data_IF_647580431760
#
_entry.id   IF_647580431760
#
_cell.length_a   1.000
_cell.length_b   1.000
_cell.length_c   1.000
_cell.angle_alpha   90.00
_cell.angle_beta   90.00
_cell.angle_gamma   90.00
#
_symmetry.space_group_name_H-M   'P 1'
#
loop_
_entity.id
_entity.type
_entity.pdbx_description
1 polymer ?
#
# COMPACT_ATOMS: atom_id res chain seq x y z
N UNK A 1 -8.57 -21.67 -33.41
CA UNK A 1 -7.95 -20.61 -33.57
C UNK A 1 -8.02 -19.65 -32.18
N UNK A 2 -6.96 -20.28 -31.23
CA UNK A 2 -6.85 -19.46 -29.90
C UNK A 2 -7.00 -18.02 -29.67
N UNK A 3 -7.66 -17.55 -29.68
CA UNK A 3 -7.88 -16.03 -29.42
C UNK A 3 -7.15 -15.71 -28.94
N UNK A 4 -5.89 -14.83 -28.96
CA UNK A 4 -5.03 -14.06 -27.73
C UNK A 4 -5.87 -13.55 -26.99
N UNK A 5 -5.33 -13.52 -25.62
CA UNK A 5 -5.91 -12.55 -24.76
C UNK A 5 -5.72 -11.81 -24.91
N UNK A 6 -6.83 -10.75 -25.20
CA UNK A 6 -7.09 -9.00 -25.19
C UNK A 6 -6.38 -8.33 -23.66
N UNK A 7 -5.22 -8.14 -23.84
CA UNK A 7 -4.82 -7.37 -22.88
C UNK A 7 -5.44 -6.37 -22.08
N UNK A 8 -6.19 -5.45 -22.73
CA UNK A 8 -7.03 -4.77 -22.32
C UNK A 8 -7.89 -4.69 -21.10
N UNK A 9 -8.94 -6.00 -21.52
CA UNK A 9 -9.80 -7.05 -20.81
C UNK A 9 -9.09 -7.19 -19.78
N UNK A 10 -7.74 -7.95 -19.61
CA UNK A 10 -6.79 -8.11 -18.62
C UNK A 10 -6.94 -7.22 -17.70
N UNK A 11 -6.57 -5.79 -18.36
CA UNK A 11 -6.30 -4.75 -17.14
C UNK A 11 -7.81 -4.14 -16.39
N UNK A 12 -8.08 -4.09 -17.33
CA UNK A 12 -9.46 -3.78 -16.75
C UNK A 12 -10.65 -4.77 -16.03
N UNK A 13 -10.16 -5.97 -16.11
CA UNK A 13 -10.70 -6.37 -14.64
C UNK A 13 -10.04 -6.54 -13.43
N UNK A 14 -8.22 -6.27 -13.39
CA UNK A 14 -7.32 -6.33 -12.59
C UNK A 14 -8.12 -4.65 -11.84
N UNK A 15 -7.85 -3.64 -12.21
CA UNK A 15 -8.74 -2.48 -12.11
C UNK A 15 -9.70 -2.55 -11.54
N UNK A 16 -10.92 -3.08 -12.00
CA UNK A 16 -12.54 -3.57 -11.26
C UNK A 16 -11.94 -4.00 -10.08
N UNK A 17 -11.02 -5.57 -9.57
CA UNK A 17 -10.71 -6.00 -8.70
C UNK A 17 -9.99 -4.92 -6.98
N UNK A 18 -9.04 -4.15 -8.22
CA UNK A 18 -8.60 -3.52 -6.84
C UNK A 18 -9.65 -2.07 -6.70
N UNK A 19 -10.59 -1.32 -7.37
CA UNK A 19 -11.88 -0.29 -7.11
C UNK A 19 -12.41 -1.48 -6.23
N UNK A 20 -12.59 -2.29 -6.35
CA UNK A 20 -13.63 -3.11 -4.98
C UNK A 20 -12.99 -2.92 -4.32
N UNK A 21 -11.43 -3.87 -3.83
CA UNK A 21 -10.84 -3.82 -2.42
C UNK A 21 -10.48 -2.36 -1.94
N UNK A 22 -10.37 -1.39 -2.60
CA UNK A 22 -9.99 -0.54 -2.06
C UNK A 22 -11.88 -0.06 -1.62
N UNK A 23 -12.76 0.19 -2.18
CA UNK A 23 -14.35 0.27 -1.98
C UNK A 23 -14.63 0.52 -0.63
N UNK A 24 -14.23 -1.41 -0.29
CA UNK A 24 -14.55 -2.54 0.61
C UNK A 24 -13.49 -2.13 2.09
N UNK A 25 -12.71 -1.28 1.70
CA UNK A 25 -11.46 -1.60 2.78
C UNK A 25 -11.73 -0.25 3.42
N UNK A 26 -11.26 -0.34 5.01
CA UNK A 26 -11.17 1.00 6.32
C UNK A 26 -9.93 1.25 6.57
N UNK A 27 -9.26 -0.15 6.78
CA UNK A 27 -8.28 0.40 7.52
C UNK A 27 -6.76 -0.56 6.69
N UNK A 28 -5.63 0.45 6.74
CA UNK A 28 -4.60 -0.04 6.23
C UNK A 28 -3.51 0.06 6.61
N UNK A 29 -2.77 -1.15 7.20
CA UNK A 29 -1.39 -0.85 7.61
C UNK A 29 -0.13 -0.68 7.06
N UNK A 30 0.36 0.18 7.18
CA UNK A 30 1.23 0.95 6.10
C UNK A 30 2.66 0.61 6.70
N UNK A 31 3.39 -0.09 6.02
CA UNK A 31 4.91 -0.94 6.06
C UNK A 31 5.63 -0.37 5.81
N UNK A 32 7.10 0.60 6.72
CA UNK A 32 7.87 1.25 6.43
C UNK A 32 7.72 2.55 6.32
N UNK A 33 7.22 3.22 6.99
CA UNK A 33 6.57 4.73 7.03
C UNK A 33 7.52 4.91 8.26
N UNK A 34 8.37 6.16 7.18
CA UNK A 34 9.60 6.56 8.45
C UNK A 34 9.47 7.70 8.79
N UNK A 35 9.78 7.90 10.15
CA UNK A 35 9.56 9.28 10.95
C UNK A 35 9.79 10.55 10.41
N UNK A 36 9.53 11.55 10.66
CA UNK A 36 9.58 12.77 10.07
C UNK A 36 10.87 13.46 11.00
N UNK A 37 11.74 12.57 11.91
CA UNK A 37 13.04 13.30 12.59
C UNK A 37 13.95 12.79 11.54
N UNK A 38 13.87 11.65 10.92
CA UNK A 38 14.85 10.91 9.67
C UNK A 38 14.43 11.77 8.68
N UNK A 39 13.62 12.94 8.41
CA UNK A 39 13.66 13.42 6.38
C UNK A 39 14.22 14.72 7.10
N UNK A 40 14.61 15.56 8.06
CA UNK A 40 15.27 16.39 8.09
C UNK A 40 16.65 16.32 8.91
N UNK A 41 17.38 14.94 8.39
CA UNK A 41 18.64 14.98 8.47
C UNK A 41 19.43 14.94 7.13
N UNK A 42 18.54 14.12 6.02
CA UNK A 42 18.90 13.92 5.11
C UNK A 42 18.04 14.85 3.57
N UNK A 43 18.63 15.72 3.28
CA UNK A 43 17.99 16.67 2.38
C UNK A 43 16.94 16.33 1.73
N UNK A 44 15.81 16.56 1.47
CA UNK A 44 15.09 17.19 -0.03
C UNK A 44 13.92 15.96 -0.64
N UNK A 45 13.89 14.95 -0.02
CA UNK A 45 13.13 14.06 -0.48
C UNK A 45 12.16 13.64 0.41
N UNK A 46 10.61 14.16 0.25
CA UNK A 46 9.67 13.91 1.04
C UNK A 46 9.71 12.05 0.57
N UNK A 47 9.99 11.55 1.90
CA UNK A 47 9.65 9.76 1.36
C UNK A 47 8.07 10.06 1.50
N UNK A 48 8.14 9.11 0.32
CA UNK A 48 6.68 8.72 -0.38
C UNK A 48 5.47 7.90 0.33
N UNK A 49 6.29 7.32 1.13
CA UNK A 49 5.33 6.43 2.25
C UNK A 49 4.31 7.86 3.03
N UNK A 50 5.27 8.50 3.49
CA UNK A 50 4.24 10.03 3.99
C UNK A 50 3.23 10.21 3.79
N UNK A 51 3.82 10.82 2.35
CA UNK A 51 2.57 11.37 1.84
C UNK A 51 1.41 10.47 0.87
N UNK A 52 1.93 9.38 0.75
CA UNK A 52 0.69 8.18 0.23
C UNK A 52 -0.16 7.92 1.64
N UNK A 53 0.51 7.88 2.80
CA UNK A 53 0.04 7.84 4.77
C UNK A 53 -0.96 8.88 4.54
N UNK A 54 -0.43 10.19 4.66
CA UNK A 54 -1.68 11.38 4.42
C UNK A 54 -2.64 11.55 3.41
N UNK A 55 -1.96 11.14 2.61
CA UNK A 55 -3.22 10.85 1.43
C UNK A 55 -4.11 10.25 1.90
N UNK A 56 -4.20 8.51 2.02
CA UNK A 56 -5.11 8.43 2.55
C UNK A 56 -5.94 8.39 3.44
N UNK A 57 -5.12 8.56 3.85
CA UNK A 57 -5.91 9.36 5.49
C UNK A 57 -7.52 10.75 5.01
N UNK A 58 -6.96 11.60 4.52
CA UNK A 58 -7.89 12.24 3.81
C UNK A 58 -8.92 11.93 3.04
N UNK A 59 -8.69 10.65 2.20
CA UNK A 59 -9.69 10.02 1.79
C UNK A 59 -10.67 9.09 2.48
N UNK A 60 -10.45 9.31 3.89
CA UNK A 60 -11.04 8.49 4.91
C UNK A 60 -10.64 7.11 5.20
N UNK A 61 -9.50 6.59 4.89
CA UNK A 61 -9.00 5.48 5.26
C UNK A 61 -8.03 5.66 7.11
N UNK A 62 -8.39 4.61 7.74
CA UNK A 62 -7.69 4.50 9.15
C UNK A 62 -6.13 3.98 8.66
N UNK A 63 -5.05 4.53 8.46
CA UNK A 63 -3.94 4.16 8.46
C UNK A 63 -3.25 4.26 9.84
N UNK A 64 -2.22 2.94 9.58
CA UNK A 64 -1.51 2.70 10.96
C UNK A 64 0.17 2.34 10.51
N UNK A 65 0.84 3.41 10.69
CA UNK A 65 2.15 3.32 10.27
C UNK A 65 3.18 1.91 11.13
N UNK A 66 3.95 1.37 10.15
CA UNK A 66 4.57 0.26 11.08
C UNK A 66 6.09 0.31 10.77
N UNK A 67 6.94 0.45 11.51
CA UNK A 67 8.42 0.59 11.48
C UNK A 67 8.93 0.56 12.72
N UNK A 68 10.10 -0.84 12.50
CA UNK A 68 10.54 -1.03 13.68
C UNK A 68 11.61 -0.35 14.40
N UNK A 69 12.58 0.37 13.54
CA UNK A 69 13.45 1.67 13.95
C UNK A 69 12.75 3.11 14.14
N UNK A 70 11.71 2.95 14.47
CA UNK A 70 10.65 4.49 14.59
C UNK A 70 9.44 4.33 15.59
N UNK A 71 9.81 3.43 15.77
CA UNK A 71 8.11 2.89 17.15
C UNK A 71 8.19 3.58 18.02
N UNK A 72 6.40 3.79 18.36
CA UNK A 72 6.58 5.19 19.48
C UNK A 72 6.43 6.60 19.24
N UNK A 73 6.86 6.80 17.96
CA UNK A 73 6.73 8.28 17.23
C UNK A 73 5.88 8.18 16.83
N UNK A 74 5.36 9.69 16.59
CA UNK A 74 4.18 9.99 15.86
C UNK A 74 4.27 10.76 14.79
N UNK A 75 3.64 10.06 13.92
CA UNK A 75 3.47 10.89 12.68
C UNK A 75 2.27 10.60 12.06
N UNK A 76 1.17 12.08 11.51
CA UNK A 76 -0.01 12.37 11.09
C UNK A 76 -0.91 12.20 11.95
N UNK A 77 -0.56 12.61 13.49
CA UNK A 77 -1.89 11.61 14.14
C UNK A 77 -1.91 10.30 15.06
N UNK A 78 -1.25 9.55 14.21
CA UNK A 78 -0.54 7.81 14.82
C UNK A 78 0.34 7.68 15.46
N UNK A 79 0.57 6.92 15.97
CA UNK A 79 1.75 6.51 16.80
C UNK A 79 2.40 5.00 16.02
N UNK A 80 3.53 5.55 14.98
CA UNK A 80 4.19 4.37 14.57
C UNK A 80 4.47 3.25 15.76
N UNK A 81 3.79 2.00 15.19
CA UNK A 81 4.09 0.46 15.96
C UNK A 81 5.32 -0.59 15.10
N UNK A 82 5.81 -0.95 16.17
CA UNK A 82 7.08 -1.74 15.64
C UNK A 82 6.36 -2.56 14.76
N UNK A 83 5.57 -3.67 14.78
CA UNK A 83 5.43 -4.99 13.95
C UNK A 83 4.02 -4.86 13.88
N UNK A 84 3.56 -5.48 12.72
CA UNK A 84 2.38 -5.94 12.29
C UNK A 84 1.51 -5.96 13.10
N UNK A 85 2.11 -7.36 14.10
CA UNK A 85 1.38 -8.36 15.25
C UNK A 85 1.13 -7.55 16.59
N UNK A 86 1.53 -6.13 16.27
CA UNK A 86 1.21 -5.22 17.54
C UNK A 86 0.47 -4.53 16.92
N UNK A 87 -0.20 -4.57 16.16
CA UNK A 87 -2.01 -4.10 15.70
C UNK A 87 -3.17 -4.63 16.26
N UNK A 88 -3.95 -4.07 17.40
CA UNK A 88 -4.98 -4.71 17.94
C UNK A 88 -6.64 -4.48 17.33
N UNK A 89 -6.56 -3.78 16.23
CA UNK A 89 -7.99 -3.82 15.52
C UNK A 89 -7.88 -3.94 13.66
N UNK A 90 -8.71 -4.84 13.48
CA UNK A 90 -8.46 -5.63 11.89
C UNK A 90 -7.91 -4.59 10.90
N UNK A 91 -7.10 -5.11 10.24
CA UNK A 91 -6.30 -4.75 8.96
C UNK A 91 -6.69 -5.22 7.66
N UNK A 92 -7.38 -4.18 6.81
CA UNK A 92 -7.80 -4.87 5.66
C UNK A 92 -7.11 -5.02 4.64
N UNK A 93 -5.69 -3.97 4.46
CA UNK A 93 -4.44 -3.66 3.41
C UNK A 93 -3.65 -3.68 4.29
N UNK A 94 -2.67 -4.64 3.76
CA UNK A 94 -1.02 -4.44 4.53
C UNK A 94 -0.19 -3.95 3.09
N UNK A 95 0.12 -2.68 3.04
CA UNK A 95 0.48 -1.60 1.89
C UNK A 95 2.19 -1.64 2.44
N UNK A 96 2.89 -2.20 1.37
CA UNK A 96 4.85 -1.81 1.95
C UNK A 96 5.14 -1.33 1.35
N UNK A 97 6.55 -0.41 1.84
CA UNK A 97 7.43 0.10 1.70
C UNK A 97 8.94 -0.01 1.63
N UNK A 98 8.68 -1.55 1.62
CA UNK A 98 10.08 -2.27 1.96
C UNK A 98 10.56 -3.13 0.57
N UNK A 99 11.83 -3.04 0.65
CA UNK A 99 12.94 -3.69 -0.46
C UNK A 99 12.01 -4.98 -0.87
N UNK A 100 11.89 -5.53 -2.37
CA UNK A 100 11.03 -6.47 -2.53
C UNK A 100 11.79 -8.04 -1.56
N UNK A 101 13.43 -8.12 -1.74
CA UNK A 101 13.85 -9.12 -0.80
C UNK A 101 13.23 -9.38 0.74
N UNK A 102 12.32 -8.46 1.21
CA UNK A 102 11.83 -8.49 2.71
C UNK A 102 10.16 -8.93 2.75
N UNK A 103 9.93 -8.90 1.61
CA UNK A 103 8.24 -8.94 1.19
C UNK A 103 8.02 -10.15 1.49
N UNK A 104 8.41 -11.51 1.23
CA UNK A 104 8.15 -12.71 1.89
C UNK A 104 7.60 -12.75 3.45
N UNK A 105 8.55 -12.27 4.23
CA UNK A 105 8.43 -12.41 5.80
C UNK A 105 7.73 -11.46 6.01
N UNK A 106 7.55 -10.41 5.63
CA UNK A 106 6.17 -9.29 5.12
C UNK A 106 4.76 -9.86 5.37
N UNK A 107 5.11 -10.85 3.88
CA UNK A 107 4.33 -11.48 3.61
C UNK A 107 3.31 -12.57 4.95
N UNK A 108 4.33 -13.35 4.96
CA UNK A 108 3.55 -14.40 6.86
C UNK A 108 3.51 -13.11 7.87
N UNK A 109 3.62 -12.22 7.92
CA UNK A 109 2.96 -11.38 9.23
C UNK A 109 1.74 -11.06 8.75
N UNK A 110 1.92 -10.64 7.65
CA UNK A 110 0.47 -10.47 7.02
C UNK A 110 -0.64 -11.47 6.95
N UNK A 111 -0.27 -12.62 6.77
CA UNK A 111 -0.94 -13.86 6.82
C UNK A 111 -1.32 -13.93 8.38
N UNK A 112 -0.48 -13.78 9.40
CA UNK A 112 -1.36 -13.78 10.85
C UNK A 112 -1.94 -12.96 11.38
N UNK A 113 -2.08 -11.50 10.61
CA UNK A 113 -3.33 -10.61 11.09
C UNK A 113 -4.51 -10.36 10.51
N UNK A 114 -4.60 -11.40 9.37
CA UNK A 114 -5.92 -11.93 8.95
C UNK A 114 -6.01 -10.46 7.82
N UNK A 115 -5.25 -10.25 7.22
CA UNK A 115 -5.42 -8.73 6.10
C UNK A 115 -6.03 -9.48 4.67
N UNK A 116 -6.78 -8.53 4.47
CA UNK A 116 -7.36 -9.03 2.86
C UNK A 116 -7.13 -9.17 1.92
N UNK A 117 -5.94 -8.20 1.88
CA UNK A 117 -4.94 -7.57 0.68
C UNK A 117 -3.56 -7.20 1.25
N UNK A 118 -2.52 -7.94 0.17
CA UNK A 118 -1.40 -7.65 0.73
C UNK A 118 -0.98 -6.49 -0.87
N UNK A 119 -0.40 -5.33 0.00
CA UNK A 119 0.23 -4.92 -1.38
C UNK A 119 1.38 -3.87 -1.20
N UNK A 120 2.04 -4.02 -2.89
CA UNK A 120 3.40 -3.83 -2.79
C UNK A 120 3.26 -2.82 -4.09
N UNK A 121 4.25 -1.66 -3.36
CA UNK A 121 4.08 -0.25 -3.69
C UNK A 121 5.10 0.03 -4.96
N UNK A 122 5.06 0.95 -5.84
CA UNK A 122 5.38 1.36 -6.89
C UNK A 122 6.95 0.48 -6.99
N UNK A 123 7.50 -0.06 -7.82
CA UNK A 123 9.30 -1.02 -7.90
C UNK A 123 9.05 -1.78 -7.37
N UNK A 124 8.23 -2.68 -6.39
CA UNK A 124 8.10 -3.83 -5.43
C UNK A 124 7.09 -4.76 -5.78
N UNK A 125 8.19 -5.67 -6.25
CA UNK A 125 7.06 -7.19 -6.54
C UNK A 125 8.13 -8.02 -5.71
N UNK A 126 7.43 -9.52 -5.61
CA UNK A 126 7.78 -10.71 -5.21
C UNK A 126 7.16 -11.72 -5.61
N UNK A 127 7.67 -12.95 -6.65
CA UNK A 127 6.63 -14.06 -6.72
C UNK A 127 6.73 -14.76 -5.50
N UNK A 128 7.38 -14.64 -4.75
CA UNK A 128 8.00 -15.58 -3.15
C UNK A 128 6.55 -15.11 -2.87
N UNK A 129 6.69 -14.10 -2.45
CA UNK A 129 5.36 -13.40 -1.38
C UNK A 129 3.80 -13.21 -1.90
N UNK A 130 4.24 -13.43 -3.35
CA UNK A 130 2.72 -13.94 -4.32
C UNK A 130 2.49 -14.62 -4.00
N UNK A 131 3.03 -16.21 -4.07
CA UNK A 131 2.64 -17.50 -3.63
C UNK A 131 1.88 -17.44 -2.21
N UNK A 132 2.76 -17.06 -1.12
CA UNK A 132 2.43 -17.41 0.11
C UNK A 132 1.22 -16.34 0.75
N UNK A 133 0.81 -14.72 0.05
CA UNK A 133 -0.34 -14.75 0.47
C UNK A 133 -1.60 -15.27 -0.29
N UNK A 134 -1.32 -15.69 -1.88
CA UNK A 134 -2.28 -16.12 -2.28
C UNK A 134 -2.61 -17.72 -2.17
N UNK A 135 -1.59 -18.52 -1.41
CA UNK A 135 -2.07 -19.56 -0.90
C UNK A 135 -3.21 -19.44 0.55
N UNK A 136 -3.29 -18.06 0.79
CA UNK A 136 -4.22 -18.24 2.54
C UNK A 136 -5.13 -17.35 1.67
N UNK A 137 -5.72 -17.29 0.01
CA UNK A 137 -6.54 -16.53 -0.44
C UNK A 137 -6.62 -14.95 -0.24
N UNK A 138 -5.55 -14.35 -0.10
CA UNK A 138 -5.14 -12.95 0.33
C UNK A 138 -4.91 -12.47 -1.00
N UNK A 139 -5.82 -10.95 -1.49
CA UNK A 139 -5.61 -10.22 -2.73
C UNK A 139 -3.76 -9.99 -3.09
N UNK A 140 -3.16 -9.91 -3.94
CA UNK A 140 -2.14 -9.32 -4.21
C UNK A 140 -2.12 -8.54 -5.27
N UNK A 141 -1.39 -7.28 -4.36
CA UNK A 141 -1.21 -6.22 -5.82
C UNK A 141 0.32 -5.71 -5.97
N UNK A 142 1.21 -5.24 -6.58
CA UNK A 142 2.55 -5.42 -6.75
C UNK A 142 3.05 -4.24 -7.36
N UNK A 143 3.66 -3.44 -7.66
CA UNK A 143 4.24 -2.79 -8.41
C UNK A 143 3.20 -1.16 -8.62
N UNK A 144 2.41 -0.83 -7.67
CA UNK A 144 1.66 -0.19 -7.71
C UNK A 144 1.75 0.81 -6.55
N UNK A 145 1.34 2.38 -6.74
CA UNK A 145 1.01 3.31 -6.05
C UNK A 145 -0.27 3.23 -5.14
N UNK A 146 -0.75 2.77 -4.07
CA UNK A 146 -1.96 2.67 -3.99
C UNK A 146 -2.90 4.13 -3.89
N UNK A 147 -2.11 5.41 -3.73
CA UNK A 147 -2.21 6.65 -4.04
C UNK A 147 -2.54 6.92 -5.01
N UNK A 148 -2.11 6.74 -6.18
CA UNK A 148 -2.19 6.81 -7.80
C UNK A 148 -2.94 6.01 -8.41
N UNK A 149 -3.58 4.59 -7.66
CA UNK A 149 -4.29 3.95 -7.95
C UNK A 149 -5.89 4.45 -7.42
N UNK A 150 -6.07 4.88 -6.38
CA UNK A 150 -7.10 5.58 -5.93
C UNK A 150 -7.85 6.85 -7.02
N UNK A 151 -6.85 7.41 -7.05
CA UNK A 151 -6.84 8.71 -8.35
C UNK A 151 -7.52 8.10 -9.51
N UNK A 152 -6.58 7.36 -9.81
CA UNK A 152 -6.91 6.70 -11.03
C UNK A 152 -8.35 6.09 -11.36
N UNK A 153 -8.69 5.58 -10.50
CA UNK A 153 -9.87 4.85 -10.58
C UNK A 153 -11.32 5.09 -9.64
N UNK A 154 -11.14 6.06 -8.90
CA UNK A 154 -12.31 7.10 -8.08
C UNK A 154 -12.26 8.81 -8.40
N UNK A 155 -10.96 8.84 -8.84
CA UNK A 155 -10.95 10.54 -9.57
C UNK A 155 -11.11 11.01 -10.70
N UNK A 156 -10.31 9.72 -11.58
CA UNK A 156 -10.17 9.80 -12.65
C UNK A 156 -9.44 10.54 -13.26
N UNK A 157 -8.14 10.68 -11.90
CA UNK A 157 -6.93 11.63 -12.72
C UNK A 157 -5.42 11.24 -13.05
N UNK A 158 -5.05 11.01 -14.17
CA UNK A 158 -4.20 11.00 -14.76
C UNK A 158 -2.61 10.67 -13.34
N UNK A 159 -2.60 9.63 -13.26
CA UNK A 159 -1.47 9.47 -12.40
C UNK A 159 0.05 10.32 -12.52
N UNK A 160 0.47 10.49 -14.25
CA UNK A 160 1.54 10.94 -14.74
C UNK A 160 1.22 12.47 -15.07
N UNK A 161 0.65 13.22 -14.58
CA UNK A 161 0.69 14.37 -14.59
C UNK A 161 -0.29 14.48 -13.85
N UNK A 162 0.21 15.38 -12.65
CA UNK A 162 -0.26 16.62 -12.12
C UNK A 162 -1.06 17.40 -12.23
N UNK A 163 -2.26 17.38 -11.92
CA UNK A 163 -3.09 17.98 -12.79
C UNK A 163 -2.53 19.95 -12.44
N UNK A 164 -2.06 20.47 -13.56
CA UNK A 164 -1.80 21.68 -13.26
C UNK A 164 -2.81 22.67 -13.04
N UNK A 165 -2.89 23.17 -12.17
CA UNK A 165 -4.47 23.91 -11.41
C UNK A 165 -4.06 25.33 -12.56
N UNK A 166 -4.86 25.08 -13.73
CA UNK A 166 -4.96 26.42 -14.75
C UNK A 166 -5.92 27.04 -13.98
N UNK A 167 -5.25 28.30 -13.40
CA UNK A 167 -5.74 29.58 -12.47
C UNK A 167 -7.14 29.84 -13.29
#
# INVERSE_FOLDING_TARGET
EKRKPNWKNKWMAEDKLIKKKLETSKTIAMVGVSSIKKEVSTNIRRRPSTIVMKYMQEFGYKVIPVNPFSAGEKIHGEIIVAKLNDIKIPVDIVDVFRPSKETPKIAEEAIKIGTKVFWLQYGIQSDEAKKIVESKKIFYVSNKCIKQEYQKLFLKVSPVFPALKTN
#
